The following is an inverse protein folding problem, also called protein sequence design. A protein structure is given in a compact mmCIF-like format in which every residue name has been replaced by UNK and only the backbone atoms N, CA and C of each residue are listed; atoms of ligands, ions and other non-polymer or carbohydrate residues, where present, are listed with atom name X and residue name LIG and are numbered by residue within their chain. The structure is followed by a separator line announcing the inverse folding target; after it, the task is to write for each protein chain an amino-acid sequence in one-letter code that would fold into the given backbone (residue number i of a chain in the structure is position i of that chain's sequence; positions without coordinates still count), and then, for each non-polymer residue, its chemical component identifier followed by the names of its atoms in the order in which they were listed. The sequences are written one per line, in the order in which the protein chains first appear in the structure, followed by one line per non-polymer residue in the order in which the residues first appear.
data_IF_235497664610
#
_entry.id   IF_235497664610
#
_cell.length_a   1.000
_cell.length_b   1.000
_cell.length_c   1.000
_cell.angle_alpha   90.00
_cell.angle_beta   90.00
_cell.angle_gamma   90.00
#
_symmetry.space_group_name_H-M   'P 1'
#
loop_
_entity.id
_entity.type
_entity.pdbx_description
1 polymer ?
#
# COMPACT_ATOMS: atom_id res chain seq x y z
N UNK A 1 -13.93 -23.20 -16.06
CA UNK A 1 -14.34 -22.22 -15.66
C UNK A 1 -15.81 -22.52 -15.11
N UNK A 2 -16.56 -22.95 -16.13
CA UNK A 2 -17.88 -22.62 -16.09
C UNK A 2 -18.47 -23.69 -15.26
N UNK A 3 -17.57 -25.02 -14.61
CA UNK A 3 -18.25 -25.98 -14.18
C UNK A 3 -17.94 -25.75 -12.60
N UNK A 4 -16.78 -24.81 -12.27
CA UNK A 4 -16.92 -24.28 -10.69
C UNK A 4 -17.38 -22.98 -10.52
N UNK A 5 -18.24 -22.19 -11.35
CA UNK A 5 -18.91 -21.17 -11.09
C UNK A 5 -19.77 -20.88 -12.20
N UNK A 6 -20.69 -21.39 -12.53
CA UNK A 6 -21.69 -21.57 -13.41
C UNK A 6 -21.71 -19.71 -14.20
N UNK A 7 -21.67 -19.64 -15.16
CA UNK A 7 -21.65 -18.48 -16.05
C UNK A 7 -20.66 -17.53 -16.05
N UNK A 8 -19.09 -18.04 -15.20
CA UNK A 8 -18.39 -17.25 -15.17
C UNK A 8 -17.20 -16.89 -16.48
N UNK A 9 -17.75 -18.24 -17.66
CA UNK A 9 -17.17 -17.64 -19.16
C UNK A 9 -18.31 -17.44 -19.88
N UNK A 10 -19.03 -16.85 -19.60
CA UNK A 10 -20.25 -15.96 -20.52
C UNK A 10 -19.15 -14.94 -21.44
N UNK A 11 -19.72 -15.21 -22.60
CA UNK A 11 -19.62 -13.89 -23.35
C UNK A 11 -20.01 -12.34 -22.98
N UNK A 12 -20.81 -11.91 -22.28
CA UNK A 12 -21.30 -11.17 -21.75
C UNK A 12 -20.72 -10.96 -20.53
N UNK A 13 -19.57 -11.50 -19.94
CA UNK A 13 -18.86 -11.47 -18.89
C UNK A 13 -17.19 -11.19 -18.99
N UNK A 14 -16.95 -9.50 -18.84
CA UNK A 14 -15.54 -8.90 -19.13
C UNK A 14 -15.04 -9.21 -18.05
N UNK A 15 -13.83 -10.66 -18.61
CA UNK A 15 -12.64 -10.65 -17.32
C UNK A 15 -12.01 -10.52 -16.85
N UNK A 16 -11.92 -9.94 -15.79
CA UNK A 16 -11.41 -8.66 -14.90
C UNK A 16 -10.24 -9.72 -13.84
N UNK A 17 -8.58 -10.01 -14.81
CA UNK A 17 -8.09 -10.34 -13.91
C UNK A 17 -7.44 -9.47 -12.80
N UNK A 18 -6.71 -10.60 -11.70
CA UNK A 18 -6.21 -9.79 -10.39
C UNK A 18 -5.07 -9.20 -10.86
N UNK A 19 -4.44 -7.95 -10.92
CA UNK A 19 -3.10 -7.85 -10.70
C UNK A 19 -2.57 -7.82 -9.66
N UNK A 20 -1.84 -8.98 -9.61
CA UNK A 20 -0.70 -8.83 -8.40
C UNK A 20 0.50 -8.51 -8.32
N UNK A 21 1.00 -7.32 -8.12
CA UNK A 21 2.47 -6.69 -7.87
C UNK A 21 3.17 -7.71 -6.28
N UNK A 22 3.79 -8.28 -7.03
CA UNK A 22 4.79 -9.70 -5.98
C UNK A 22 5.44 -8.47 -5.90
N UNK A 23 6.00 -8.37 -4.42
CA UNK A 23 6.68 -7.78 -3.46
C UNK A 23 6.71 -6.40 -3.45
N UNK A 24 6.74 -5.63 -2.35
CA UNK A 24 6.61 -4.67 -2.31
C UNK A 24 8.31 -4.08 -1.40
N UNK A 25 9.41 -3.92 -2.39
CA UNK A 25 10.55 -3.30 -1.60
C UNK A 25 10.63 -2.74 -0.26
N UNK A 26 10.54 -3.37 0.86
CA UNK A 26 10.15 -2.74 2.11
C UNK A 26 11.43 -1.61 2.59
N UNK A 27 11.23 -0.37 2.34
CA UNK A 27 12.60 0.51 3.16
C UNK A 27 12.59 0.55 4.37
N UNK A 28 13.95 0.43 4.33
CA UNK A 28 14.05 0.20 5.96
C UNK A 28 13.83 1.67 6.71
N UNK A 29 12.95 1.88 7.64
CA UNK A 29 12.65 2.89 8.26
C UNK A 29 12.65 2.56 10.11
N UNK A 30 13.06 3.59 10.59
CA UNK A 30 12.76 3.65 12.40
C UNK A 30 11.45 3.21 12.69
N UNK A 31 11.17 3.63 14.18
CA UNK A 31 9.73 3.95 14.39
C UNK A 31 9.43 5.15 14.88
N UNK A 32 10.15 6.11 13.85
CA UNK A 32 9.70 7.51 13.97
C UNK A 32 9.51 8.23 12.48
N UNK A 33 9.51 7.13 11.22
CA UNK A 33 9.10 7.04 9.92
C UNK A 33 10.56 7.49 8.98
N UNK A 34 11.60 7.98 9.84
CA UNK A 34 12.66 8.21 9.24
C UNK A 34 13.89 6.84 8.23
N UNK A 35 13.73 7.22 7.46
CA UNK A 35 14.92 6.31 6.48
C UNK A 35 16.39 6.58 6.93
N UNK A 36 16.89 6.15 5.90
CA UNK A 36 18.66 6.10 5.69
C UNK A 36 19.17 7.62 5.42
N UNK A 37 18.47 8.38 5.05
CA UNK A 37 18.46 9.17 4.41
C UNK A 37 17.61 10.48 5.22
N UNK A 38 18.17 11.38 5.84
CA UNK A 38 17.98 12.66 6.39
C UNK A 38 16.92 13.26 6.29
N UNK A 39 15.65 13.92 6.48
CA UNK A 39 14.28 14.37 5.91
C UNK A 39 13.60 13.98 4.63
N UNK A 40 14.18 12.74 4.40
CA UNK A 40 13.87 11.90 3.94
C UNK A 40 12.50 10.94 4.41
N UNK A 41 11.36 11.19 3.98
CA UNK A 41 10.46 10.31 5.20
C UNK A 41 9.42 9.17 3.98
N UNK A 42 9.07 8.09 4.07
CA UNK A 42 8.84 7.45 2.87
C UNK A 42 6.92 6.35 3.52
N UNK A 43 6.08 7.05 3.39
CA UNK A 43 4.88 6.61 3.80
C UNK A 43 3.92 5.94 2.44
N UNK A 44 3.14 4.93 3.42
CA UNK A 44 1.85 4.37 2.91
C UNK A 44 2.47 3.50 1.75
N UNK A 45 1.87 3.56 0.59
CA UNK A 45 2.15 1.76 -0.06
C UNK A 45 3.53 1.48 -1.14
N UNK A 46 3.87 2.61 -1.19
CA UNK A 46 5.44 3.15 -1.67
C UNK A 46 6.58 2.46 -0.86
N UNK A 47 6.03 2.79 0.37
CA UNK A 47 7.20 2.36 1.85
C UNK A 47 7.45 0.96 1.81
N UNK A 48 5.92 -0.16 0.95
CA UNK A 48 6.41 -1.45 1.64
C UNK A 48 6.33 -1.78 2.85
N UNK A 49 5.36 -0.80 3.50
CA UNK A 49 4.94 -1.17 4.89
C UNK A 49 3.27 -1.27 5.03
N UNK A 50 2.57 -0.99 4.03
CA UNK A 50 1.17 -0.69 3.67
C UNK A 50 0.36 -1.40 3.06
N UNK A 51 -0.64 -1.50 2.78
CA UNK A 51 -1.23 -2.41 1.78
C UNK A 51 -2.78 -1.78 1.66
N UNK A 52 -2.70 -0.85 1.38
CA UNK A 52 -3.89 -0.05 1.42
C UNK A 52 -4.10 1.29 2.16
N UNK A 53 -5.42 1.86 1.51
CA UNK A 53 -5.43 2.93 1.82
C UNK A 53 -5.94 3.50 3.31
N UNK A 54 -6.01 2.32 4.20
CA UNK A 54 -6.56 2.50 5.82
C UNK A 54 -5.27 2.98 6.43
N UNK A 55 -4.19 2.00 6.14
CA UNK A 55 -2.91 1.83 6.79
C UNK A 55 -2.15 3.08 5.90
N UNK A 56 -2.33 3.89 4.87
CA UNK A 56 -1.28 4.68 4.52
C UNK A 56 -2.14 6.11 4.73
N UNK A 57 -3.41 6.22 5.00
CA UNK A 57 -3.50 7.42 6.27
C UNK A 57 -3.50 7.41 7.38
N UNK A 58 -3.40 6.41 7.92
CA UNK A 58 -2.49 6.16 9.34
C UNK A 58 -1.59 6.69 9.26
N UNK A 59 -0.53 6.38 8.61
CA UNK A 59 0.69 6.33 8.74
C UNK A 59 1.28 7.93 8.00
N UNK A 60 0.65 8.57 7.05
CA UNK A 60 0.21 10.16 6.94
C UNK A 60 -0.39 10.65 8.29
N UNK A 61 -1.08 10.47 9.05
CA UNK A 61 -1.87 11.40 9.92
C UNK A 61 -0.26 10.92 11.30
N UNK A 62 -0.20 9.84 11.46
CA UNK A 62 1.16 9.92 12.49
C UNK A 62 2.22 10.90 11.94
N UNK A 63 2.44 10.57 11.08
CA UNK A 63 3.83 12.01 10.28
C UNK A 63 3.33 12.97 10.44
N UNK A 64 2.39 13.26 10.28
CA UNK A 64 1.86 15.25 10.20
C UNK A 64 1.46 15.27 11.59
N UNK A 65 1.15 15.04 12.37
CA UNK A 65 1.50 15.11 13.91
C UNK A 65 2.75 15.19 14.31
N UNK A 66 3.84 14.05 13.89
CA UNK A 66 5.38 14.37 14.27
C UNK A 66 5.92 15.63 14.05
N UNK A 67 5.49 16.31 12.83
CA UNK A 67 6.06 17.22 11.60
C UNK A 67 5.45 18.31 12.42
N UNK A 68 4.34 18.41 12.99
CA UNK A 68 3.29 19.31 13.45
C UNK A 68 4.27 20.03 15.39
N UNK A 69 4.73 18.60 15.98
CA UNK A 69 5.75 18.87 17.38
C UNK A 69 7.19 19.28 16.98
N UNK A 70 7.44 19.10 15.82
CA UNK A 70 8.89 18.92 15.81
C UNK A 70 9.35 20.83 15.40
N UNK A 71 8.00 21.78 14.60
CA UNK A 71 8.43 23.11 14.82
C UNK A 71 7.91 23.83 15.45
#
# INVERSE_FOLDING_TARGET
MDHVVPGFASTETLLYSPELKFYSNRVKMDTDFNTSLKGLHCLGDSSGWTRGLMMASVMGTLMGRKIAEEG
#
